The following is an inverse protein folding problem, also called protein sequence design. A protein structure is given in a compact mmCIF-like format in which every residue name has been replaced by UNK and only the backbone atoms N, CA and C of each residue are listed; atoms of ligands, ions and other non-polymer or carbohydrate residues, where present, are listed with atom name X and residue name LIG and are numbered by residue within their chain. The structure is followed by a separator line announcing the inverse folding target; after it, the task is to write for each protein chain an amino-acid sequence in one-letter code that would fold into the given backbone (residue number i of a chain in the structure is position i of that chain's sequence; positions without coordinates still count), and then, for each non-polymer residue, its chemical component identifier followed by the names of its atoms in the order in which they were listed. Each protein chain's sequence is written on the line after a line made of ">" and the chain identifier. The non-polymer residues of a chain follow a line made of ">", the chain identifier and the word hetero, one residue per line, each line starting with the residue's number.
data_IF_044415107616
#
_entry.id   IF_044415107616
#
_cell.length_a   1.000
_cell.length_b   1.000
_cell.length_c   1.000
_cell.angle_alpha   90.00
_cell.angle_beta   90.00
_cell.angle_gamma   90.00
#
_symmetry.space_group_name_H-M   'P 1'
#
loop_
_entity.id
_entity.type
_entity.pdbx_description
1 polymer ?
#
# COMPACT_ATOMS: atom_id res chain seq x y z
N UNK A 1 -0.86 0.97 9.06
CA UNK A 1 -0.85 1.57 7.65
C UNK A 1 -1.70 0.57 7.04
N UNK A 2 -3.01 1.79 5.84
CA UNK A 2 -3.52 1.25 4.99
C UNK A 2 -3.42 1.77 3.60
N UNK A 3 -3.57 0.67 2.10
CA UNK A 3 -3.32 1.19 1.17
C UNK A 3 -4.64 0.47 0.10
N UNK A 4 -4.41 1.15 -0.84
CA UNK A 4 -5.97 1.12 -1.80
C UNK A 4 -5.68 1.40 -2.78
N UNK A 5 -5.35 0.30 -3.26
CA UNK A 5 -5.42 0.16 -5.32
C UNK A 5 -6.65 -0.22 -5.79
N UNK A 6 -7.23 0.75 -6.81
CA UNK A 6 -7.94 0.47 -7.75
C UNK A 6 -7.83 1.56 -8.90
N UNK A 7 -7.99 0.55 -9.93
CA UNK A 7 -8.16 1.27 -11.22
C UNK A 7 -6.69 2.01 -11.57
N UNK A 8 -5.52 1.62 -11.12
CA UNK A 8 -4.17 2.57 -11.36
C UNK A 8 -4.10 3.90 -10.30
N UNK A 9 -5.47 3.86 -9.44
CA UNK A 9 -5.24 4.68 -8.29
C UNK A 9 -5.08 3.86 -7.00
N UNK A 10 -3.35 4.52 -6.51
CA UNK A 10 -3.30 4.63 -4.86
C UNK A 10 -3.28 5.50 -4.08
N UNK A 11 -3.94 4.71 -3.07
CA UNK A 11 -3.99 6.14 -1.99
C UNK A 11 -3.04 5.51 -0.48
N UNK A 12 -2.68 5.69 -0.02
CA UNK A 12 -2.35 5.57 1.67
C UNK A 12 -2.89 6.38 2.77
N UNK A 13 -2.80 5.72 3.87
CA UNK A 13 -3.37 6.32 4.75
C UNK A 13 -2.37 5.73 6.06
N UNK A 14 -2.39 6.48 6.91
CA UNK A 14 -1.04 6.74 8.17
C UNK A 14 -2.04 6.92 9.15
N UNK A 15 -2.18 6.36 10.60
CA UNK A 15 -2.82 6.70 11.76
C UNK A 15 -4.46 7.16 11.44
N UNK A 16 -4.90 6.56 10.41
CA UNK A 16 -6.21 7.06 9.98
C UNK A 16 -6.55 8.43 8.81
N UNK A 17 -5.18 8.91 8.98
CA UNK A 17 -5.33 9.89 8.33
C UNK A 17 -4.36 9.83 6.36
N UNK A 18 -5.29 10.30 5.47
CA UNK A 18 -4.85 10.13 4.14
C UNK A 18 -3.73 11.04 3.91
N UNK A 19 -2.52 10.69 3.48
CA UNK A 19 -1.42 11.34 3.65
C UNK A 19 -0.71 11.59 2.44
N UNK A 20 -0.86 10.61 0.85
CA UNK A 20 -0.39 10.78 -0.15
C UNK A 20 -1.34 9.81 -0.92
N UNK A 21 -1.13 9.59 -2.55
CA UNK A 21 -1.35 8.74 -3.21
C UNK A 21 -0.99 9.03 -4.77
N UNK A 22 -0.95 8.32 -5.82
CA UNK A 22 -0.62 8.25 -7.31
C UNK A 22 -1.94 7.77 -8.37
N UNK A 23 -2.38 8.30 -9.38
CA UNK A 23 -2.88 7.84 -10.27
C UNK A 23 -2.04 7.24 -11.79
N UNK A 24 -2.95 7.09 -12.17
CA UNK A 24 -2.31 6.37 -13.79
C UNK A 24 -1.10 5.04 -13.46
N UNK A 25 -0.76 4.77 -12.24
CA UNK A 25 -0.16 3.28 -12.62
C UNK A 25 -0.18 2.51 -13.74
N UNK A 26 0.78 2.29 -13.91
CA UNK A 26 1.06 1.04 -15.53
C UNK A 26 2.35 0.53 -15.31
N UNK A 27 2.06 -0.97 -15.12
CA UNK A 27 1.38 -1.91 -14.75
C UNK A 27 0.62 -1.27 -13.35
N UNK A 28 -1.25 -1.60 -13.74
CA UNK A 28 -1.80 -1.56 -12.39
C UNK A 28 -2.06 -2.84 -11.46
N UNK A 29 -1.34 -4.04 -11.93
CA UNK A 29 -0.91 -5.21 -10.73
C UNK A 29 0.37 -5.67 -10.60
N UNK A 30 0.77 -6.28 -9.54
CA UNK A 30 1.90 -6.81 -9.09
C UNK A 30 1.90 -7.40 -7.79
N UNK A 31 3.32 -7.66 -7.54
CA UNK A 31 3.57 -8.07 -5.98
C UNK A 31 3.14 -6.53 -4.64
N UNK A 32 3.09 -7.63 -3.49
CA UNK A 32 3.11 -6.48 -2.32
C UNK A 32 4.90 -6.71 -1.77
N UNK A 33 5.77 -5.65 -1.80
CA UNK A 33 7.01 -6.18 -0.92
C UNK A 33 7.00 -5.14 0.29
N UNK A 34 7.55 -5.85 1.60
CA UNK A 34 7.76 -5.73 2.46
C UNK A 34 9.35 -5.09 2.71
N UNK A 35 10.17 -3.89 2.87
CA UNK A 35 11.10 -3.53 2.82
C UNK A 35 11.62 -3.16 3.94
N UNK A 36 13.01 -3.68 4.49
CA UNK A 36 13.62 -2.70 5.31
C UNK A 36 15.12 -2.44 5.01
N UNK A 37 15.51 -0.72 5.19
CA UNK A 37 16.37 -0.21 4.52
C UNK A 37 17.57 -0.30 5.95
N UNK A 38 18.34 -1.00 5.97
CA UNK A 38 19.37 -0.85 7.13
C UNK A 38 19.02 -0.84 8.27
N UNK A 39 18.04 -1.27 8.56
CA UNK A 39 17.49 -1.36 10.44
C UNK A 39 16.23 -2.35 11.18
N UNK A 40 16.56 -3.39 11.42
CA UNK A 40 15.30 -3.88 12.11
C UNK A 40 14.11 -3.92 11.84
N UNK A 41 13.32 -4.16 11.74
CA UNK A 41 11.55 -3.76 10.93
C UNK A 41 10.59 -4.85 11.55
N UNK A 42 9.49 -4.51 12.21
CA UNK A 42 8.70 -5.58 12.61
C UNK A 42 7.22 -5.35 11.85
N UNK A 43 6.88 -6.11 11.75
CA UNK A 43 5.13 -5.76 11.17
C UNK A 43 4.60 -6.89 11.65
N UNK A 44 3.05 -5.96 11.58
CA UNK A 44 2.44 -7.17 12.81
C UNK A 44 0.88 -6.68 11.60
N UNK A 45 -0.08 -8.12 12.07
CA UNK A 45 -1.86 -7.70 11.30
C UNK A 45 -1.72 -7.23 9.48
N UNK A 46 -1.17 -7.65 9.14
CA UNK A 46 -0.44 -7.54 7.63
C UNK A 46 -2.22 -8.52 6.95
N UNK A 47 -3.07 -7.60 6.20
CA UNK A 47 -4.43 -7.88 5.68
C UNK A 47 -4.31 -7.63 4.55
N UNK A 48 -4.74 -8.76 3.43
CA UNK A 48 -5.14 -8.41 1.97
C UNK A 48 -6.86 -8.40 1.77
N UNK A 49 -7.22 -7.48 0.75
CA UNK A 49 -8.98 -7.92 0.84
C UNK A 49 -8.83 -7.31 -0.47
N UNK A 50 -9.07 -8.26 -1.62
CA UNK A 50 -9.59 -8.20 -3.02
C UNK A 50 -10.59 -7.05 -2.79
N UNK A 51 -10.43 -6.48 -3.76
CA UNK A 51 -11.87 -4.89 -3.80
C UNK A 51 -12.03 -5.41 -5.13
N UNK A 52 -13.33 -4.68 -5.61
CA UNK A 52 -13.95 -4.52 -6.70
C UNK A 52 -13.17 -3.46 -7.58
#
# INVERSE_FOLDING_TARGET
>A
YYVRAINGEVRLWVNGFEVSGGKNANPAEGYLCLESEGAPIEFKDIRVRILP
#
